data_IF_315536688071
#
_entry.id   IF_315536688071
#
_cell.length_a   1.000
_cell.length_b   1.000
_cell.length_c   1.000
_cell.angle_alpha   90.00
_cell.angle_beta   90.00
_cell.angle_gamma   90.00
#
_symmetry.space_group_name_H-M   'P 1'
#
loop_
_entity.id
_entity.type
_entity.pdbx_description
1 polymer ?
#
# COMPACT_ATOMS: atom_id res chain seq x y z
N UNK A 1 -17.86 25.34 -9.61
CA UNK A 1 -17.24 24.58 -8.77
C UNK A 1 -15.74 24.90 -9.57
N UNK A 2 -14.75 25.51 -8.91
CA UNK A 2 -13.57 26.08 -9.47
C UNK A 2 -12.34 25.29 -9.46
N UNK A 3 -11.91 24.04 -10.06
CA UNK A 3 -11.19 23.59 -9.25
C UNK A 3 -10.37 22.62 -10.29
N UNK A 4 -10.22 23.34 -11.53
CA UNK A 4 -9.03 22.89 -12.63
C UNK A 4 -8.73 24.02 -13.29
N UNK A 5 -7.25 24.21 -13.22
CA UNK A 5 -6.64 25.23 -13.88
C UNK A 5 -7.65 26.53 -14.39
N UNK A 6 -7.84 27.00 -12.78
CA UNK A 6 -8.68 28.96 -13.37
C UNK A 6 -7.56 29.65 -13.41
N UNK A 7 -7.12 29.74 -14.82
CA UNK A 7 -6.00 30.64 -15.50
C UNK A 7 -7.59 31.74 -15.04
N UNK A 8 -6.95 33.19 -14.49
CA UNK A 8 -7.37 34.29 -13.60
C UNK A 8 -6.95 35.41 -15.49
N UNK A 9 -7.38 34.79 -16.59
CA UNK A 9 -6.85 35.65 -17.67
C UNK A 9 -8.09 36.88 -18.16
N UNK A 10 -9.04 37.43 -17.29
CA UNK A 10 -10.06 38.24 -17.03
C UNK A 10 -10.02 39.41 -16.42
N UNK A 11 -10.29 40.67 -16.79
CA UNK A 11 -10.17 41.35 -15.95
C UNK A 11 -11.44 41.48 -15.13
N UNK A 12 -11.76 42.88 -14.32
CA UNK A 12 -13.16 42.70 -13.66
C UNK A 12 -13.64 43.22 -14.89
N UNK A 13 -15.30 43.17 -14.62
CA UNK A 13 -16.28 43.96 -15.76
C UNK A 13 -16.20 45.53 -15.24
N UNK A 14 -16.68 46.49 -16.42
CA UNK A 14 -16.27 47.92 -16.58
C UNK A 14 -17.70 48.27 -15.51
N UNK A 15 -17.21 49.17 -14.08
CA UNK A 15 -17.78 49.48 -13.23
C UNK A 15 -17.97 48.49 -12.19
N UNK A 16 -17.48 47.43 -11.95
CA UNK A 16 -17.20 46.18 -10.73
C UNK A 16 -16.09 46.01 -10.44
N UNK A 17 -15.91 45.13 -9.74
CA UNK A 17 -14.27 44.93 -8.75
C UNK A 17 -14.23 43.07 -8.91
N UNK A 18 -13.51 43.10 -9.13
CA UNK A 18 -12.91 41.07 -9.05
C UNK A 18 -12.46 41.41 -7.20
N UNK A 19 -12.75 40.13 -7.16
CA UNK A 19 -12.65 39.62 -5.82
C UNK A 19 -11.63 38.47 -5.86
N UNK A 20 -10.59 37.90 -5.84
CA UNK A 20 -10.18 36.92 -5.72
C UNK A 20 -9.40 36.38 -4.31
N UNK A 21 -10.15 35.11 -3.88
CA UNK A 21 -9.90 34.62 -2.65
C UNK A 21 -9.18 33.15 -2.52
N UNK A 22 -8.03 33.37 -2.19
CA UNK A 22 -7.25 32.50 -1.87
C UNK A 22 -7.01 31.25 -0.73
N UNK A 23 -7.59 30.36 -0.69
CA UNK A 23 -8.17 29.40 0.41
C UNK A 23 -6.78 28.18 0.61
N UNK A 24 -6.22 28.75 1.91
CA UNK A 24 -5.11 27.50 1.46
C UNK A 24 -5.59 25.77 1.64
N UNK A 25 -6.43 25.78 2.66
CA UNK A 25 -6.84 24.41 2.63
C UNK A 25 -5.79 23.32 3.12
N UNK A 26 -4.37 24.04 4.31
CA UNK A 26 -3.78 22.99 4.88
C UNK A 26 -2.91 22.49 3.41
N UNK A 27 -2.50 23.81 2.36
CA UNK A 27 -1.62 23.59 0.98
C UNK A 27 0.21 24.11 1.83
N UNK A 28 -0.24 24.76 2.54
CA UNK A 28 1.04 25.27 3.54
C UNK A 28 1.61 24.21 4.61
N UNK A 29 0.90 23.32 5.00
CA UNK A 29 1.20 22.19 5.35
C UNK A 29 1.73 21.42 5.00
N UNK A 30 1.09 20.99 4.00
CA UNK A 30 1.47 20.24 2.74
C UNK A 30 2.57 20.09 2.20
N UNK A 31 3.05 21.46 2.09
CA UNK A 31 4.42 22.25 1.59
C UNK A 31 5.61 21.74 2.24
N UNK A 32 4.80 21.83 3.74
CA UNK A 32 6.21 21.91 5.15
C UNK A 32 6.41 20.76 4.76
N UNK A 33 5.72 19.57 4.51
CA UNK A 33 6.18 18.29 4.93
C UNK A 33 7.06 17.67 3.76
N UNK A 34 8.51 17.50 4.48
CA UNK A 34 9.35 17.59 3.19
C UNK A 34 9.14 15.99 2.19
N UNK A 35 8.82 14.68 2.79
CA UNK A 35 8.30 13.28 2.14
C UNK A 35 7.16 13.70 1.32
N UNK A 36 5.98 14.82 1.39
CA UNK A 36 5.07 14.37 0.47
C UNK A 36 4.83 15.56 -0.19
N UNK A 37 5.26 16.78 0.31
CA UNK A 37 4.96 17.78 -0.82
C UNK A 37 4.88 18.12 -1.97
N UNK A 38 5.53 17.13 -2.76
CA UNK A 38 5.52 16.70 -4.16
C UNK A 38 4.22 15.80 -4.78
N UNK A 39 3.05 15.86 -4.01
CA UNK A 39 1.58 15.58 -4.15
C UNK A 39 1.03 17.28 -4.39
N UNK A 40 1.41 17.90 -4.08
CA UNK A 40 1.11 19.34 -4.81
C UNK A 40 1.32 20.01 -6.17
N UNK A 41 2.18 19.06 -6.38
CA UNK A 41 2.27 19.38 -8.41
C UNK A 41 1.43 18.37 -8.87
N UNK A 42 0.84 17.60 -8.55
CA UNK A 42 -0.47 16.48 -9.06
C UNK A 42 -1.12 17.97 -10.03
N UNK A 43 -1.00 17.99 -11.18
CA UNK A 43 -1.74 18.54 -12.83
C UNK A 43 -3.61 17.84 -12.52
N UNK A 44 -3.64 16.99 -11.60
CA UNK A 44 -5.16 15.98 -12.07
C UNK A 44 -5.38 15.33 -13.48
N UNK A 45 -4.45 15.04 -14.01
CA UNK A 45 -4.16 14.92 -15.38
C UNK A 45 -4.93 12.96 -15.69
N UNK A 46 -5.50 11.86 -14.37
CA UNK A 46 -5.54 10.61 -14.33
C UNK A 46 -4.36 9.61 -14.71
N UNK A 47 -3.37 10.25 -15.19
CA UNK A 47 -2.65 9.10 -15.66
C UNK A 47 -1.99 8.21 -14.63
N UNK A 48 -2.10 8.34 -13.11
CA UNK A 48 -1.66 7.78 -12.07
C UNK A 48 -3.00 6.33 -12.18
N UNK A 49 -3.79 6.77 -12.02
CA UNK A 49 -5.35 5.88 -12.06
C UNK A 49 -5.29 4.80 -13.07
N UNK A 50 -4.97 5.22 -14.39
CA UNK A 50 -5.01 4.85 -15.79
C UNK A 50 -4.30 3.34 -15.41
N UNK A 51 -2.80 3.98 -15.36
CA UNK A 51 -1.82 2.73 -15.23
C UNK A 51 -1.99 1.87 -13.85
N UNK A 52 -2.89 2.05 -12.91
CA UNK A 52 -2.77 1.56 -11.45
C UNK A 52 -3.60 0.32 -11.80
N UNK A 53 -2.80 -1.05 -11.86
CA UNK A 53 -3.67 -2.26 -11.85
C UNK A 53 -4.90 -2.73 -11.06
N UNK A 54 -4.77 -2.08 -9.83
CA UNK A 54 -5.83 -1.80 -8.51
C UNK A 54 -6.68 -1.19 -8.99
N UNK A 55 -6.69 0.26 -9.10
CA UNK A 55 -7.80 0.57 -9.92
C UNK A 55 -8.43 0.32 -10.64
N UNK A 56 -8.09 0.00 -11.67
CA UNK A 56 -8.58 -0.65 -12.98
C UNK A 56 -9.49 -1.68 -12.81
N UNK A 57 -9.16 -2.45 -11.45
CA UNK A 57 -9.54 -3.85 -11.12
C UNK A 57 -11.13 -3.56 -10.34
N UNK A 58 -10.56 -2.75 -8.94
CA UNK A 58 -11.23 -2.08 -8.22
C UNK A 58 -12.40 -0.98 -8.26
N UNK A 59 -11.94 -0.50 -9.88
CA UNK A 59 -12.64 1.15 -9.47
C UNK A 59 -12.40 1.88 -8.40
N UNK A 60 -13.02 2.92 -8.02
CA UNK A 60 -13.08 4.11 -7.03
C UNK A 60 -13.52 2.87 -5.77
N UNK A 61 -14.27 2.05 -6.02
CA UNK A 61 -15.04 1.11 -4.17
C UNK A 61 -14.11 0.74 -3.18
N UNK A 62 -12.80 0.40 -3.94
CA UNK A 62 -11.50 0.01 -2.83
C UNK A 62 -10.78 1.00 -1.89
N UNK A 63 -11.49 2.36 -2.33
CA UNK A 63 -10.92 3.53 -1.60
C UNK A 63 -11.78 4.18 -0.96
N UNK A 64 -11.01 4.71 0.68
CA UNK A 64 -11.80 5.11 1.40
C UNK A 64 -11.91 6.83 1.28
N UNK A 65 -11.15 7.45 0.60
CA UNK A 65 -11.31 8.75 0.11
C UNK A 65 -11.97 8.98 -0.77
N UNK A 66 -12.62 10.20 -0.91
CA UNK A 66 -13.46 10.45 -2.33
C UNK A 66 -12.58 10.31 -3.43
N UNK A 67 -11.29 10.79 -3.70
CA UNK A 67 -10.62 10.69 -4.86
C UNK A 67 -9.91 9.24 -4.79
N UNK A 68 -9.95 8.77 -5.54
CA UNK A 68 -9.43 7.37 -5.84
C UNK A 68 -8.24 7.07 -6.22
N UNK A 69 -7.79 5.47 -6.52
CA UNK A 69 -5.80 5.59 -7.28
C UNK A 69 -5.09 6.48 -6.48
N UNK A 70 -3.85 6.35 -6.89
CA UNK A 70 -2.65 6.45 -6.35
C UNK A 70 -2.40 7.90 -5.47
N UNK A 71 -2.93 8.66 -6.71
CA UNK A 71 -2.71 10.23 -5.78
C UNK A 71 -4.25 10.42 -4.64
N UNK A 72 -5.42 9.67 -4.88
CA UNK A 72 -6.37 9.60 -3.31
C UNK A 72 -5.58 9.34 -2.04
N UNK A 73 -5.00 7.73 -2.54
CA UNK A 73 -4.44 7.49 -1.16
C UNK A 73 -3.36 8.60 -0.23
N UNK A 74 -2.48 9.41 -1.15
CA UNK A 74 -1.68 10.52 -0.70
C UNK A 74 -2.49 11.34 -0.39
N UNK A 75 -3.73 11.72 -1.12
CA UNK A 75 -4.46 13.21 -0.19
C UNK A 75 -5.08 13.01 0.66
N UNK A 76 -5.56 11.50 1.19
CA UNK A 76 -6.14 10.66 1.80
C UNK A 76 -5.11 10.91 3.10
N UNK A 77 -4.07 10.47 2.99
CA UNK A 77 -3.09 10.43 4.03
C UNK A 77 -2.83 11.97 4.88
N UNK A 78 -2.92 13.16 3.78
CA UNK A 78 -2.55 14.09 4.17
C UNK A 78 -3.44 14.63 4.75
N UNK A 79 -4.77 14.21 4.36
CA UNK A 79 -5.91 14.99 4.76
C UNK A 79 -5.86 14.45 6.37
N UNK A 80 -5.87 13.74 6.67
CA UNK A 80 -6.40 13.05 7.70
C UNK A 80 -5.37 11.00 7.81
N UNK A 81 -4.19 11.21 8.55
CA UNK A 81 -3.44 10.00 8.25
C UNK A 81 -4.03 8.99 9.20
N UNK A 82 -5.03 9.21 10.59
CA UNK A 82 -5.64 8.33 11.35
C UNK A 82 -6.81 7.59 10.59
N UNK A 83 -7.48 8.72 9.84
CA UNK A 83 -8.40 7.84 8.91
C UNK A 83 -8.27 7.27 7.42
N UNK A 84 -7.36 7.92 7.14
CA UNK A 84 -7.24 7.05 5.51
C UNK A 84 -6.19 5.83 5.61
N UNK A 85 -5.70 5.65 6.53
CA UNK A 85 -4.37 4.94 6.87
C UNK A 85 -4.75 3.55 6.49
N UNK A 86 -5.94 3.11 6.06
CA UNK A 86 -6.43 2.20 5.35
C UNK A 86 -6.02 1.37 4.25
N UNK A 87 -6.11 2.42 3.27
CA UNK A 87 -6.00 3.21 1.61
C UNK A 87 -4.75 2.63 1.52
N UNK A 88 -3.32 2.55 2.12
CA UNK A 88 -1.90 2.28 2.06
C UNK A 88 -2.04 1.35 1.50
N UNK A 89 -2.76 0.02 2.13
CA UNK A 89 -3.07 -1.56 1.66
C UNK A 89 -3.21 -1.71 0.46
N UNK A 90 -4.06 -1.19 -0.12
CA UNK A 90 -4.39 -0.78 -1.25
C UNK A 90 -3.67 -1.10 -2.83
N UNK A 91 -2.46 -0.38 -2.89
CA UNK A 91 -1.40 0.04 -3.14
C UNK A 91 0.07 -1.46 -3.27
N UNK A 92 -0.19 -2.18 -4.78
CA UNK A 92 0.39 -3.11 -4.71
C UNK A 92 2.09 -2.71 -5.16
N UNK A 93 2.64 -1.56 -4.84
CA UNK A 93 3.85 -1.18 -4.72
C UNK A 93 4.82 -1.42 -6.22
N UNK A 94 3.78 -1.37 -7.30
CA UNK A 94 4.49 -1.63 -8.69
C UNK A 94 4.68 -0.56 -9.34
N UNK A 95 4.79 0.95 -9.09
CA UNK A 95 5.46 1.95 -9.06
C UNK A 95 5.59 2.76 -10.70
N UNK A 96 4.54 2.03 -11.19
CA UNK A 96 3.80 2.14 -12.61
C UNK A 96 3.34 3.85 -12.60
N UNK A 97 2.57 4.02 -11.96
CA UNK A 97 2.31 5.44 -11.34
C UNK A 97 3.21 6.42 -11.22
N UNK A 98 4.79 6.28 -11.06
CA UNK A 98 5.41 7.28 -11.08
C UNK A 98 5.78 7.51 -12.03
N UNK A 99 6.23 6.24 -13.63
CA UNK A 99 6.99 6.33 -14.53
C UNK A 99 6.29 6.89 -15.63
N UNK A 100 4.71 7.36 -15.35
CA UNK A 100 3.41 7.29 -16.52
C UNK A 100 3.63 9.00 -15.70
N UNK A 101 4.05 9.63 -14.40
CA UNK A 101 3.24 10.92 -13.83
C UNK A 101 4.57 12.00 -14.56
N UNK A 102 3.40 12.97 -15.38
CA UNK A 102 4.38 14.14 -16.29
C UNK A 102 4.76 15.13 -15.51
N UNK A 103 4.00 15.43 -13.98
CA UNK A 103 4.44 16.29 -13.04
C UNK A 103 5.24 15.88 -12.14
N UNK A 104 6.22 14.36 -12.30
CA UNK A 104 6.94 13.50 -11.28
C UNK A 104 6.40 14.16 -9.78
N UNK A 105 5.55 13.33 -9.70
CA UNK A 105 4.33 14.10 -7.96
C UNK A 105 5.45 12.32 -7.54
N UNK A 106 5.36 11.14 -8.12
CA UNK A 106 5.89 10.09 -7.58
C UNK A 106 4.38 9.27 -6.16
N UNK A 107 3.62 9.67 -6.64
CA UNK A 107 2.76 8.62 -5.73
C UNK A 107 3.13 7.49 -5.36
N UNK A 108 3.53 6.66 -5.35
CA UNK A 108 3.53 4.99 -5.81
C UNK A 108 4.96 5.26 -4.56
N UNK A 109 5.66 6.14 -4.54
CA UNK A 109 6.90 6.16 -3.91
C UNK A 109 6.26 6.61 -2.65
N UNK A 110 5.60 7.88 -2.33
CA UNK A 110 4.90 8.54 -1.51
C UNK A 110 3.97 7.28 -0.46
N UNK A 111 3.48 7.06 -1.51
CA UNK A 111 3.24 5.57 -0.11
C UNK A 111 3.55 4.41 0.52
N UNK A 112 4.46 4.66 -0.56
CA UNK A 112 5.79 3.54 0.42
C UNK A 112 6.47 3.95 1.74
N UNK A 113 6.81 5.21 1.62
CA UNK A 113 6.76 6.49 2.73
C UNK A 113 5.78 6.09 4.11
N UNK A 114 4.41 6.27 3.06
CA UNK A 114 3.38 6.33 4.49
C UNK A 114 3.54 4.98 4.70
N UNK A 115 3.26 4.18 3.96
CA UNK A 115 3.34 2.64 4.68
C UNK A 115 4.76 2.44 5.76
N UNK A 116 5.65 3.49 5.60
CA UNK A 116 6.96 3.11 6.69
C UNK A 116 6.31 4.07 8.29
N UNK A 117 5.49 4.88 7.90
CA UNK A 117 5.46 5.66 8.73
C UNK A 117 4.07 4.80 9.72
N UNK A 118 3.45 4.03 9.61
CA UNK A 118 2.21 3.96 9.86
C UNK A 118 2.65 3.32 11.54
N UNK A 119 3.58 2.68 11.47
CA UNK A 119 3.90 2.30 13.20
C UNK A 119 3.68 3.93 14.09
N UNK A 120 3.98 4.77 13.34
CA UNK A 120 4.91 5.66 14.09
C UNK A 120 3.16 6.65 14.13
N UNK A 121 2.06 6.45 13.68
CA UNK A 121 0.73 6.45 13.52
C UNK A 121 0.06 5.32 14.43
N UNK A 122 0.92 4.90 14.61
CA UNK A 122 -0.38 3.56 16.02
C UNK A 122 -1.18 2.50 14.95
N UNK A 123 -1.04 2.64 13.71
CA UNK A 123 -1.53 2.40 12.68
C UNK A 123 -0.82 0.73 11.83
N UNK A 124 0.11 0.39 12.53
CA UNK A 124 0.86 -0.62 12.05
C UNK A 124 0.28 -1.85 12.98
N UNK A 125 -0.07 -3.12 12.19
CA UNK A 125 -0.70 -4.48 12.50
C UNK A 125 0.04 -5.07 13.46
N UNK A 126 0.21 -5.29 14.92
CA UNK A 126 1.36 -5.75 15.94
C UNK A 126 1.25 -7.19 15.48
N UNK A 127 0.45 -8.05 15.18
CA UNK A 127 0.65 -9.70 14.75
C UNK A 127 1.53 -9.61 13.63
N UNK A 128 1.10 -8.73 12.40
CA UNK A 128 1.80 -8.58 11.26
C UNK A 128 3.47 -8.53 11.25
N UNK A 129 3.61 -7.20 12.10
CA UNK A 129 4.66 -6.91 12.85
C UNK A 129 5.75 -8.23 13.42
N UNK A 130 4.96 -8.45 14.64
CA UNK A 130 5.81 -10.28 14.73
C UNK A 130 6.14 -11.25 13.94
N UNK A 131 5.20 -11.76 13.66
CA UNK A 131 4.95 -12.95 12.09
C UNK A 131 5.95 -12.12 11.29
N UNK A 132 6.47 -10.98 10.68
CA UNK A 132 7.60 -10.76 9.93
C UNK A 132 8.97 -10.65 10.67
N UNK A 133 9.00 -9.62 11.90
CA UNK A 133 10.06 -10.19 12.53
C UNK A 133 10.61 -11.79 12.98
N UNK A 134 9.45 -13.06 12.95
CA UNK A 134 9.95 -14.02 13.29
C UNK A 134 9.98 -14.55 11.97
N UNK A 135 9.53 -14.60 11.01
CA UNK A 135 10.26 -14.67 9.36
C UNK A 135 11.69 -14.05 9.26
N UNK A 136 11.82 -13.24 9.67
CA UNK A 136 13.43 -12.45 9.51
C UNK A 136 14.29 -13.51 10.57
N UNK A 137 14.15 -13.57 11.66
CA UNK A 137 14.98 -14.45 12.61
C UNK A 137 15.27 -15.99 12.07
N UNK A 138 13.84 -16.64 11.16
CA UNK A 138 14.07 -17.29 10.81
C UNK A 138 14.67 -17.74 9.72
N UNK A 139 14.68 -16.98 8.45
CA UNK A 139 15.34 -17.09 7.45
C UNK A 139 16.61 -16.45 7.34
N UNK A 140 16.96 -15.62 8.56
CA UNK A 140 18.39 -15.41 8.45
C UNK A 140 19.26 -16.03 9.40
N UNK A 141 18.97 -17.22 9.75
CA UNK A 141 19.18 -18.42 10.17
C UNK A 141 19.78 -20.00 9.43
N UNK A 142 19.87 -20.07 8.39
CA UNK A 142 20.31 -21.61 7.76
C UNK A 142 20.31 -22.25 8.28
N UNK A 143 20.74 -22.70 9.42
CA UNK A 143 20.72 -23.93 10.68
C UNK A 143 19.14 -24.28 11.06
N UNK A 144 18.50 -22.98 11.72
CA UNK A 144 17.48 -23.05 11.78
C UNK A 144 16.33 -23.17 10.79
N UNK A 145 16.37 -22.96 9.75
CA UNK A 145 15.64 -22.77 8.63
C UNK A 145 15.68 -23.97 8.11
N UNK A 146 16.73 -25.14 8.18
CA UNK A 146 16.68 -26.30 7.26
C UNK A 146 16.23 -27.47 8.22
N UNK A 147 16.36 -26.70 9.76
CA UNK A 147 15.41 -28.14 11.00
C UNK A 147 14.42 -27.54 10.71
N UNK A 148 13.81 -26.58 10.23
CA UNK A 148 12.40 -26.45 10.47
C UNK A 148 12.01 -27.08 9.21
N UNK A 149 12.37 -26.57 8.15
CA UNK A 149 12.35 -27.72 6.72
C UNK A 149 11.96 -29.19 6.83
N UNK A 150 13.04 -29.87 7.64
CA UNK A 150 13.22 -31.23 7.55
C UNK A 150 12.26 -31.72 8.74
N UNK A 151 11.53 -30.82 9.76
CA UNK A 151 10.24 -31.28 10.58
C UNK A 151 9.07 -30.41 10.05
N UNK A 152 8.86 -29.75 8.94
CA UNK A 152 7.54 -29.53 8.37
C UNK A 152 6.28 -30.59 8.20
N UNK A 153 7.09 -32.04 7.80
CA UNK A 153 5.94 -32.69 6.97
C UNK A 153 5.39 -33.48 8.26
N UNK A 154 5.84 -33.03 10.01
CA UNK A 154 5.32 -33.29 11.16
C UNK A 154 3.47 -32.42 10.57
N UNK A 155 4.09 -31.30 10.43
CA UNK A 155 2.09 -30.45 10.23
C UNK A 155 1.74 -30.94 9.46
N UNK A 156 1.57 -32.21 9.32
CA UNK A 156 0.41 -32.61 8.31
C UNK A 156 -0.18 -33.57 9.16
N UNK A 157 0.39 -33.85 9.90
CA UNK A 157 -0.22 -34.11 11.39
C UNK A 157 -1.39 -33.56 12.51
N UNK A 158 -1.62 -32.32 12.04
CA UNK A 158 -2.07 -31.30 12.53
C UNK A 158 -3.41 -31.60 12.19
N UNK A 159 -4.56 -31.72 13.05
CA UNK A 159 -5.95 -31.97 12.56
C UNK A 159 -6.26 -30.52 11.85
N UNK A 160 -7.51 -30.42 10.53
CA UNK A 160 -7.66 -29.14 10.47
C UNK A 160 -8.63 -28.02 11.07
N UNK A 161 -8.90 -28.96 12.04
CA UNK A 161 -9.82 -27.72 12.98
C UNK A 161 -8.49 -26.93 13.74
N UNK A 162 -7.66 -27.40 14.06
CA UNK A 162 -6.32 -26.35 14.30
C UNK A 162 -5.46 -25.75 13.71
N UNK A 163 -5.94 -25.55 12.55
CA UNK A 163 -5.34 -24.48 11.27
C UNK A 163 -6.52 -23.93 10.63
N UNK A 164 -7.83 -24.32 10.56
CA UNK A 164 -8.47 -23.98 10.16
C UNK A 164 -9.14 -23.05 11.15
N UNK A 165 -8.75 -22.23 11.71
CA UNK A 165 -9.25 -20.65 12.48
C UNK A 165 -10.13 -19.93 11.25
N UNK A 166 -11.36 -20.48 11.17
CA UNK A 166 -12.37 -19.39 10.20
C UNK A 166 -12.57 -18.31 11.60
N UNK A 167 -12.84 -18.34 12.40
CA UNK A 167 -13.04 -17.33 12.98
C UNK A 167 -12.25 -15.57 13.05
N UNK A 168 -10.92 -16.13 13.04
CA UNK A 168 -9.78 -15.38 13.31
C UNK A 168 -9.45 -14.61 12.05
N UNK A 169 -9.28 -15.20 10.93
CA UNK A 169 -8.83 -14.70 9.61
C UNK A 169 -9.94 -15.10 8.58
N UNK A 170 -10.71 -14.17 7.58
CA UNK A 170 -11.01 -14.04 6.16
C UNK A 170 -10.56 -15.00 5.75
N UNK A 171 -8.95 -15.25 5.51
CA UNK A 171 -8.64 -15.89 4.50
C UNK A 171 -8.14 -17.53 4.43
N UNK A 172 -8.62 -17.60 5.78
CA UNK A 172 -8.76 -19.29 5.80
C UNK A 172 -9.99 -19.92 5.33
N UNK A 173 -11.43 -18.45 4.87
CA UNK A 173 -12.39 -19.50 4.49
C UNK A 173 -12.08 -19.69 2.68
N UNK A 174 -12.23 -21.30 2.78
CA UNK A 174 -12.21 -22.07 0.85
C UNK A 174 -10.22 -21.99 1.06
N UNK A 175 -9.50 -22.04 2.08
CA UNK A 175 -7.99 -22.68 1.82
C UNK A 175 -7.70 -23.89 2.63
N UNK A 176 -7.68 -24.81 2.25
CA UNK A 176 -7.26 -25.91 2.76
C UNK A 176 -5.62 -25.63 3.53
N UNK A 177 -5.43 -26.21 4.68
CA UNK A 177 -4.08 -26.54 4.75
C UNK A 177 -2.94 -26.99 3.87
N UNK A 178 -1.87 -26.79 3.27
CA UNK A 178 -1.05 -27.09 2.37
C UNK A 178 -0.31 -28.67 3.09
N UNK A 179 -0.30 -29.43 2.12
CA UNK A 179 0.76 -30.63 2.46
C UNK A 179 1.59 -30.22 2.05
N UNK A 180 2.96 -30.65 3.62
CA UNK A 180 4.09 -30.20 3.06
C UNK A 180 4.87 -31.74 2.59
N UNK A 181 5.64 -32.02 1.99
CA UNK A 181 6.31 -32.98 0.94
C UNK A 181 7.34 -33.60 2.57
N UNK A 182 7.10 -35.05 2.44
CA UNK A 182 8.09 -35.93 3.49
C UNK A 182 9.39 -35.45 3.25
N UNK A 183 9.85 -35.23 2.14
CA UNK A 183 11.70 -34.03 2.25
C UNK A 183 11.47 -32.82 1.45
N UNK A 184 12.50 -32.17 2.20
CA UNK A 184 12.67 -30.64 1.86
C UNK A 184 13.44 -30.60 0.89
N UNK A 185 13.96 -29.37 0.01
CA UNK A 185 14.20 -29.15 -1.57
C UNK A 185 15.53 -29.44 -0.96
N UNK A 186 16.28 -28.92 0.10
CA UNK A 186 17.29 -29.30 0.25
C UNK A 186 18.20 -31.21 0.27
N UNK A 187 17.39 -31.83 0.93
CA UNK A 187 16.81 -33.10 0.98
C UNK A 187 17.00 -33.89 -0.65
N UNK A 188 16.39 -33.66 -1.17
CA UNK A 188 16.67 -33.85 -2.73
C UNK A 188 17.66 -33.79 -3.49
N UNK A 189 17.58 -32.64 -3.43
CA UNK A 189 19.08 -31.66 -3.70
C UNK A 189 20.62 -32.63 -3.60
N UNK A 190 20.44 -32.89 -1.80
CA UNK A 190 21.91 -33.53 -1.51
C UNK A 190 21.99 -35.27 -2.35
N UNK A 191 20.69 -35.55 -1.98
CA UNK A 191 20.62 -36.79 -2.90
C UNK A 191 20.42 -37.07 -4.44
N UNK A 192 20.68 -35.97 -5.02
CA UNK A 192 20.51 -35.83 -6.46
C UNK A 192 19.58 -35.96 -7.06
N UNK A 193 18.23 -36.21 -6.34
CA UNK A 193 17.23 -36.46 -6.71
C UNK A 193 16.04 -35.04 -7.82
N UNK A 194 17.07 -33.86 -7.78
CA UNK A 194 16.47 -32.39 -8.68
C UNK A 194 17.94 -32.03 -9.22
N UNK A 195 17.37 -32.37 -10.24
CA UNK A 195 18.71 -31.82 -11.84
C UNK A 195 18.65 -29.83 -11.45
#
# INVERSE_FOLDING_TARGET
>A
PTTAFTSHFRQARPGAEMHVVLVDNGRSDILADKDHWQTLKCMRCGACMNTCPVYRRSGGYSYTYFIPGPIGVNLGMLKNPQKYSDNVSACTLCLSCDNVCPSKVGPGSQIYVWRQSLEKLGKADPVKKAMSNGMKYLFDRPALYTTALKFAPLVNLVPECCTHFSNWNAWGIGHAMPEFAKKSFHQLWKEGKVK
#
